data_IF_939916694798
#
_entry.id   IF_939916694798
#
_cell.length_a   1.000
_cell.length_b   1.000
_cell.length_c   1.000
_cell.angle_alpha   90.00
_cell.angle_beta   90.00
_cell.angle_gamma   90.00
#
_symmetry.space_group_name_H-M   'P 1'
#
loop_
_entity.id
_entity.type
_entity.pdbx_description
1 polymer ?
#
# COMPACT_ATOMS: atom_id res chain seq x y z
N UNK A 1 -13.79 -9.27 -7.72
CA UNK A 1 -12.55 -9.80 -6.70
C UNK A 1 -12.72 -8.78 -5.57
N UNK A 2 -12.65 -9.06 -4.26
CA UNK A 2 -12.50 -8.31 -2.85
C UNK A 2 -11.47 -9.38 -2.52
N UNK A 3 -10.38 -8.15 -2.11
CA UNK A 3 -9.25 -8.14 -1.35
C UNK A 3 -9.38 -7.44 0.06
N UNK A 4 -8.90 -8.58 1.32
CA UNK A 4 -9.16 -7.75 2.82
C UNK A 4 -8.05 -7.38 3.01
N UNK A 5 -7.94 -5.88 3.86
CA UNK A 5 -6.85 -5.39 4.34
C UNK A 5 -6.76 -4.95 5.27
N UNK A 6 -5.69 -5.56 5.69
CA UNK A 6 -5.37 -5.12 7.56
C UNK A 6 -5.11 -4.13 7.95
N UNK A 7 -4.11 -3.04 6.39
CA UNK A 7 -3.12 -2.14 7.17
C UNK A 7 -3.29 -1.70 5.97
N UNK A 8 -2.57 -0.14 5.81
CA UNK A 8 -2.43 0.47 4.93
C UNK A 8 -1.64 0.09 4.10
N UNK A 9 -0.25 -0.45 4.33
CA UNK A 9 1.02 -0.76 3.87
C UNK A 9 0.35 -1.71 3.00
N UNK A 10 -0.40 -2.65 3.21
CA UNK A 10 -1.10 -3.91 2.57
C UNK A 10 -2.07 -3.45 1.52
N UNK A 11 -2.83 -2.07 1.63
CA UNK A 11 -3.77 -1.71 0.43
C UNK A 11 -2.55 -1.07 -0.52
N UNK A 12 -1.27 -0.26 -0.23
CA UNK A 12 -0.35 0.10 -0.78
C UNK A 12 0.10 -1.03 -1.93
N UNK A 13 0.21 -2.38 -1.40
CA UNK A 13 1.13 -3.70 -2.19
C UNK A 13 0.14 -3.72 -3.29
N UNK A 14 -1.43 -3.66 -2.66
CA UNK A 14 -2.21 -4.72 -3.47
C UNK A 14 -3.03 -3.76 -4.43
N UNK A 15 -3.00 -1.96 -4.55
CA UNK A 15 -3.34 -0.98 -5.62
C UNK A 15 -2.10 -1.39 -6.30
N UNK A 16 -0.89 -1.08 -6.11
CA UNK A 16 0.58 -1.13 -6.88
C UNK A 16 0.61 -2.30 -7.62
N UNK A 17 0.19 -3.79 -7.41
CA UNK A 17 -0.23 -5.12 -8.15
C UNK A 17 -1.44 -4.53 -9.72
N UNK A 18 -2.15 -4.02 -8.91
CA UNK A 18 -3.55 -3.93 -10.03
C UNK A 18 -3.37 -3.02 -10.41
N UNK A 19 -2.37 -2.00 -10.12
CA UNK A 19 -1.82 -0.81 -11.43
C UNK A 19 -1.14 -1.58 -12.20
N UNK A 20 0.09 -2.57 -11.83
CA UNK A 20 0.95 -3.31 -12.44
C UNK A 20 0.29 -4.40 -13.44
N UNK A 21 -1.09 -4.44 -13.21
CA UNK A 21 -1.65 -5.55 -14.38
C UNK A 21 -2.84 -4.67 -15.00
N UNK A 22 -2.70 -3.28 -14.94
CA UNK A 22 -3.76 -2.35 -16.35
C UNK A 22 -4.76 -1.80 -15.52
N UNK A 23 -5.19 -1.68 -14.26
CA UNK A 23 -6.01 -1.39 -13.61
C UNK A 23 -5.64 0.29 -13.44
N UNK A 24 -5.75 0.86 -14.56
CA UNK A 24 -5.33 2.32 -14.64
C UNK A 24 -6.88 3.48 -13.81
N UNK A 25 -7.75 2.81 -14.07
CA UNK A 25 -9.24 3.91 -13.45
C UNK A 25 -9.12 3.32 -12.06
N UNK A 26 -9.77 4.55 -11.23
CA UNK A 26 -9.64 3.86 -9.26
C UNK A 26 -10.71 5.37 -8.76
N UNK A 27 -11.39 4.44 -8.10
CA UNK A 27 -12.42 5.49 -7.66
C UNK A 27 -12.10 4.82 -5.99
N UNK A 28 -12.15 5.83 -4.51
CA UNK A 28 -12.17 5.80 -3.12
C UNK A 28 -13.43 6.15 -2.97
N UNK A 29 -14.40 5.27 -2.00
CA UNK A 29 -15.44 5.38 -1.42
C UNK A 29 -15.00 4.74 0.28
N UNK A 30 -15.26 6.26 0.93
CA UNK A 30 -14.63 6.16 2.70
C UNK A 30 -16.51 6.13 3.23
N UNK A 31 -16.61 4.85 3.93
CA UNK A 31 -17.51 4.64 4.78
C UNK A 31 -17.64 4.84 6.19
N UNK A 32 -18.77 4.74 7.03
CA UNK A 32 -18.73 4.99 8.31
C UNK A 32 -20.17 4.07 8.86
N UNK A 33 -19.67 2.88 9.53
CA UNK A 33 -21.07 2.44 10.59
C UNK A 33 -20.87 3.28 11.65
N UNK A 34 -22.29 3.11 11.97
CA UNK A 34 -22.81 3.89 13.67
C UNK A 34 -23.21 2.94 14.46
N UNK A 35 -22.82 2.54 15.47
CA UNK A 35 -23.31 1.63 16.94
C UNK A 35 -24.48 2.80 17.43
N UNK A 36 -25.10 2.23 17.45
CA UNK A 36 -26.18 2.76 18.29
C UNK A 36 -26.98 1.47 19.10
N UNK A 37 -27.44 2.08 20.27
CA UNK A 37 -28.27 1.04 21.75
C UNK A 37 -29.70 1.23 21.35
N UNK A 38 -30.37 0.67 20.27
CA UNK A 38 -31.82 0.50 20.22
C UNK A 38 -32.46 0.08 21.18
N UNK A 39 -33.33 0.55 22.29
CA UNK A 39 -33.97 0.87 23.67
C UNK A 39 -33.03 -0.12 24.81
N UNK A 40 -31.97 0.62 24.61
CA UNK A 40 -30.77 -0.03 25.83
C UNK A 40 -30.14 -1.18 26.09
N UNK A 41 -31.17 -1.97 25.20
CA UNK A 41 -31.00 -3.68 25.40
C UNK A 41 -30.03 -4.18 23.84
N UNK A 42 -30.27 -3.68 22.68
CA UNK A 42 -29.46 -4.33 21.23
C UNK A 42 -28.76 -3.38 20.99
N UNK A 43 -27.21 -3.18 20.26
CA UNK A 43 -26.41 -2.97 20.03
C UNK A 43 -26.56 -3.02 18.46
N UNK A 44 -27.17 -2.03 17.49
CA UNK A 44 -27.63 -2.01 16.22
C UNK A 44 -26.55 -1.41 15.28
N UNK A 45 -26.13 -2.01 14.40
CA UNK A 45 -24.99 -1.11 13.25
C UNK A 45 -25.50 -0.71 12.35
N UNK A 46 -25.96 0.79 11.86
CA UNK A 46 -26.56 1.72 10.90
C UNK A 46 -25.29 1.40 9.92
N UNK A 47 -25.54 1.52 8.71
CA UNK A 47 -24.74 1.26 7.84
C UNK A 47 -23.62 0.21 7.63
N UNK A 48 -24.21 -0.75 7.50
CA UNK A 48 -23.13 -1.34 7.81
C UNK A 48 -22.14 -1.95 6.52
N UNK A 49 -20.69 -2.30 6.73
CA UNK A 49 -19.88 -2.14 5.21
C UNK A 49 -20.38 -3.57 4.74
N UNK A 50 -20.79 -4.77 5.53
CA UNK A 50 -21.75 -6.27 4.75
C UNK A 50 -22.26 -5.91 3.74
N UNK A 51 -23.47 -4.55 4.19
CA UNK A 51 -24.57 -4.39 2.97
C UNK A 51 -23.81 -3.64 1.45
N UNK A 52 -23.04 -2.36 2.54
CA UNK A 52 -21.98 -1.68 0.93
C UNK A 52 -21.04 -2.81 0.61
N UNK A 53 -20.74 -4.14 0.99
CA UNK A 53 -20.00 -4.59 -0.17
C UNK A 53 -20.86 -5.47 -0.95
N UNK A 54 -21.96 -6.08 -0.54
CA UNK A 54 -22.87 -7.12 -1.12
C UNK A 54 -23.44 -6.05 -2.54
N UNK A 55 -23.82 -5.00 -1.87
CA UNK A 55 -24.32 -4.14 -3.26
C UNK A 55 -23.26 -3.65 -4.12
N UNK A 56 -21.61 -3.59 -3.75
CA UNK A 56 -20.75 -3.12 -4.56
C UNK A 56 -20.39 -4.67 -5.47
N UNK A 57 -20.50 -5.51 -4.81
CA UNK A 57 -20.55 -7.30 -5.46
C UNK A 57 -21.76 -7.75 -6.41
N UNK A 58 -22.29 -6.81 -6.26
CA UNK A 58 -23.55 -7.34 -7.45
C UNK A 58 -23.34 -6.26 -8.14
N UNK A 59 -23.07 -5.02 -8.10
CA UNK A 59 -23.11 -4.30 -9.31
C UNK A 59 -21.89 -4.49 -10.07
N UNK A 60 -20.62 -4.76 -9.43
CA UNK A 60 -19.11 -4.81 -10.32
C UNK A 60 -18.79 -6.62 -10.51
N UNK A 61 -19.87 -7.53 -9.96
CA UNK A 61 -19.20 -8.82 -10.37
C UNK A 61 -18.33 -9.57 -9.27
N UNK A 62 -18.52 -9.04 -8.07
CA UNK A 62 -16.64 -8.93 -7.37
C UNK A 62 -16.38 -10.24 -7.02
N UNK A 63 -17.49 -11.35 -7.27
CA UNK A 63 -17.59 -13.05 -6.91
C UNK A 63 -16.49 -13.63 -8.21
N UNK A 64 -16.15 -12.82 -9.36
CA UNK A 64 -15.54 -13.68 -10.50
C UNK A 64 -14.29 -14.25 -10.29
N UNK A 65 -13.87 -15.12 -10.23
CA UNK A 65 -12.91 -16.18 -10.39
C UNK A 65 -11.63 -15.55 -11.29
N UNK A 66 -10.64 -15.58 -11.27
CA UNK A 66 -9.69 -14.96 -11.89
C UNK A 66 -9.75 -15.26 -13.66
N UNK A 67 -10.01 -16.74 -13.70
CA UNK A 67 -10.45 -17.50 -15.41
C UNK A 67 -11.27 -16.35 -15.70
N UNK A 68 -12.40 -16.14 -14.87
CA UNK A 68 -13.77 -15.83 -15.52
C UNK A 68 -13.78 -14.08 -15.43
N UNK A 69 -13.27 -13.26 -15.05
CA UNK A 69 -12.44 -12.13 -15.17
C UNK A 69 -11.83 -11.79 -16.41
N UNK A 70 -10.17 -12.79 -16.43
CA UNK A 70 -9.93 -12.56 -17.84
C UNK A 70 -10.39 -13.11 -19.28
N UNK A 71 -11.47 -13.82 -19.38
CA UNK A 71 -12.59 -14.04 -20.15
C UNK A 71 -13.63 -13.04 -20.31
N UNK A 72 -13.84 -12.26 -19.18
CA UNK A 72 -14.62 -11.08 -19.45
C UNK A 72 -14.10 -9.96 -19.87
N UNK A 73 -12.56 -9.87 -19.74
CA UNK A 73 -11.67 -8.86 -20.76
C UNK A 73 -11.66 -8.88 -21.82
N UNK A 74 -11.33 -10.17 -22.24
CA UNK A 74 -11.48 -11.35 -23.58
C UNK A 74 -12.91 -10.87 -24.77
N UNK A 75 -13.56 -10.90 -23.52
CA UNK A 75 -14.91 -10.67 -24.55
C UNK A 75 -15.20 -8.88 -24.58
N UNK A 76 -14.53 -7.93 -24.35
CA UNK A 76 -14.22 -6.56 -24.35
C UNK A 76 -15.24 -5.82 -23.40
N UNK A 77 -14.98 -6.63 -22.11
CA UNK A 77 -16.12 -5.53 -20.96
C UNK A 77 -14.88 -5.58 -19.46
N UNK A 78 -15.56 -4.83 -18.94
CA UNK A 78 -14.71 -4.28 -17.84
C UNK A 78 -14.13 -5.24 -17.02
N UNK A 79 -13.59 -5.11 -15.79
CA UNK A 79 -13.69 -6.08 -14.52
C UNK A 79 -13.09 -4.95 -12.88
N UNK A 80 -13.87 -5.08 -12.22
CA UNK A 80 -13.44 -4.55 -10.82
C UNK A 80 -12.52 -5.37 -9.40
N UNK A 81 -11.88 -4.92 -9.39
CA UNK A 81 -11.42 -5.25 -7.87
C UNK A 81 -11.79 -4.26 -6.86
N UNK A 82 -12.19 -5.09 -5.85
CA UNK A 82 -12.43 -3.99 -4.80
C UNK A 82 -11.08 -4.34 -3.19
N UNK A 83 -10.65 -3.42 -3.03
CA UNK A 83 -9.89 -3.29 -1.67
C UNK A 83 -10.66 -2.98 -0.42
N UNK A 84 -10.72 -3.66 0.90
CA UNK A 84 -11.72 -3.45 1.69
C UNK A 84 -10.90 -3.08 2.94
N UNK A 85 -10.61 -1.75 3.33
CA UNK A 85 -9.84 -1.67 4.50
C UNK A 85 -10.41 -1.08 5.40
N UNK A 86 -10.16 -1.45 7.04
CA UNK A 86 -10.85 -1.11 8.34
C UNK A 86 -9.54 -0.13 8.58
N UNK A 87 -9.77 1.13 9.12
CA UNK A 87 -9.07 1.88 9.65
C UNK A 87 -8.31 1.62 10.73
N UNK A 88 -7.44 1.95 11.33
CA UNK A 88 -6.49 0.78 12.18
C UNK A 88 -7.10 2.00 13.47
N UNK A 89 -7.27 3.32 13.19
CA UNK A 89 -7.65 3.64 14.59
C UNK A 89 -9.11 3.90 15.13
N UNK A 90 -9.90 3.60 13.97
CA UNK A 90 -11.16 3.93 13.84
C UNK A 90 -12.18 2.37 13.68
N UNK A 91 -12.39 1.99 14.48
CA UNK A 91 -13.00 0.48 14.33
C UNK A 91 -14.45 0.61 13.45
N UNK A 92 -14.96 1.76 13.42
CA UNK A 92 -16.49 1.45 12.46
C UNK A 92 -16.14 2.58 11.29
N UNK A 93 -14.22 2.85 10.90
CA UNK A 93 -14.40 3.53 9.48
C UNK A 93 -14.12 2.33 8.63
N UNK A 94 -14.02 2.86 7.70
CA UNK A 94 -13.75 1.88 6.25
C UNK A 94 -13.54 2.54 4.96
N UNK A 95 -12.78 2.33 4.16
CA UNK A 95 -11.82 2.20 3.03
C UNK A 95 -12.04 1.72 1.51
N UNK A 96 -12.89 1.86 0.80
CA UNK A 96 -13.12 1.11 -0.34
C UNK A 96 -12.27 1.42 -1.58
N UNK A 97 -11.76 0.74 -1.95
CA UNK A 97 -10.51 1.01 -3.25
C UNK A 97 -11.23 0.44 -4.72
N UNK A 98 -11.42 0.75 -5.41
CA UNK A 98 -12.49 0.47 -6.65
C UNK A 98 -11.16 0.45 -7.47
N UNK A 99 -10.59 -0.74 -8.52
CA UNK A 99 -9.61 -0.68 -9.39
C UNK A 99 -10.22 -1.26 -10.34
N UNK A 100 -10.64 -0.57 -11.73
CA UNK A 100 -10.81 -1.06 -12.64
C UNK A 100 -10.14 -1.37 -14.26
N UNK A 101 -9.84 -2.49 -14.30
CA UNK A 101 -9.13 -2.81 -15.83
C UNK A 101 -10.48 -3.04 -16.83
N UNK A 102 -9.97 -2.31 -18.24
CA UNK A 102 -10.77 -2.28 -19.52
C UNK A 102 -9.60 -3.50 -20.24
N UNK A 103 -10.66 -3.84 -20.85
CA UNK A 103 -9.65 -3.92 -22.30
C UNK A 103 -8.43 -4.00 -22.50
N UNK A 104 -8.59 -2.35 -22.87
CA UNK A 104 -7.67 -1.57 -23.36
C UNK A 104 -6.21 -1.69 -22.26
N UNK A 105 -6.98 -1.03 -21.54
CA UNK A 105 -5.58 -1.04 -20.32
C UNK A 105 -4.96 -2.53 -19.55
N UNK A 106 -5.69 -3.09 -20.33
CA UNK A 106 -4.36 -4.85 -19.73
C UNK A 106 -3.70 -5.03 -21.34
N UNK A 107 -4.23 -4.74 -22.10
CA UNK A 107 -3.77 -4.60 -23.55
C UNK A 107 -2.39 -3.99 -23.75
N UNK A 108 -2.83 -2.55 -23.44
CA UNK A 108 -1.33 -1.63 -23.01
C UNK A 108 -0.75 -1.94 -22.62
N UNK A 109 -1.22 -2.55 -20.97
CA UNK A 109 -0.04 -2.81 -19.94
C UNK A 109 0.80 -4.36 -20.25
N UNK A 110 0.10 -5.24 -21.11
CA UNK A 110 0.97 -6.24 -21.30
C UNK A 110 2.03 -6.26 -22.51
N UNK A 111 2.44 -4.96 -22.96
CA UNK A 111 2.77 -4.87 -24.20
C UNK A 111 3.74 -3.09 -23.40
N UNK A 112 3.76 -2.72 -22.62
CA UNK A 112 4.14 -1.15 -22.20
C UNK A 112 5.44 -2.04 -21.87
N UNK A 113 6.62 -1.03 -21.79
CA UNK A 113 8.02 -1.78 -21.45
C UNK A 113 8.61 -3.31 -21.15
N UNK A 114 7.82 -3.95 -22.41
CA UNK A 114 8.70 -5.70 -22.41
C UNK A 114 9.35 -5.38 -23.78
N UNK A 115 10.44 -6.19 -23.59
CA UNK A 115 10.67 -6.84 -24.68
C UNK A 115 10.97 -7.91 -25.20
N UNK A 116 10.31 -7.37 -26.59
CA UNK A 116 9.49 -9.24 -27.11
C UNK A 116 10.46 -10.30 -27.04
N UNK A 117 11.83 -9.82 -27.91
CA UNK A 117 12.83 -10.75 -28.01
C UNK A 117 13.52 -11.20 -26.51
N UNK A 118 13.02 -10.84 -25.18
CA UNK A 118 13.29 -11.69 -24.19
C UNK A 118 12.42 -12.60 -23.90
N UNK A 119 11.39 -12.66 -24.46
CA UNK A 119 9.82 -13.50 -24.26
C UNK A 119 10.93 -14.90 -24.68
N UNK A 120 10.81 -16.07 -23.66
CA UNK A 120 10.87 -17.64 -23.84
C UNK A 120 10.01 -18.23 -25.17
N UNK A 121 8.74 -17.89 -24.49
CA UNK A 121 7.23 -18.81 -24.86
C UNK A 121 6.62 -17.85 -26.23
N UNK A 122 6.83 -18.88 -27.59
CA UNK A 122 6.38 -18.21 -28.64
C UNK A 122 5.37 -17.43 -28.57
N UNK A 123 4.52 -18.09 -28.22
CA UNK A 123 2.95 -17.56 -28.42
C UNK A 123 2.37 -16.39 -27.44
N UNK A 124 3.22 -16.12 -26.23
CA UNK A 124 3.54 -14.79 -25.62
C UNK A 124 3.94 -14.17 -26.37
N UNK A 125 5.26 -14.48 -27.05
CA UNK A 125 5.94 -13.32 -27.64
C UNK A 125 5.36 -12.62 -28.98
N UNK A 126 4.56 -13.58 -29.76
CA UNK A 126 3.62 -13.37 -31.04
C UNK A 126 2.76 -12.35 -30.43
N UNK A 127 2.02 -12.72 -29.25
CA UNK A 127 0.80 -11.90 -28.80
C UNK A 127 1.25 -10.36 -28.61
N UNK A 128 2.38 -10.78 -27.48
CA UNK A 128 2.90 -9.51 -27.44
C UNK A 128 3.36 -8.36 -28.30
N UNK A 129 4.22 -9.03 -29.33
CA UNK A 129 4.06 -7.93 -30.72
C UNK A 129 3.22 -7.50 -31.02
N UNK A 130 2.44 -8.45 -31.77
CA UNK A 130 0.39 -7.88 -32.02
C UNK A 130 0.28 -6.72 -31.39
N UNK A 131 0.31 -6.92 -29.90
CA UNK A 131 0.05 -6.00 -28.99
C UNK A 131 0.82 -4.38 -28.91
N UNK A 132 2.28 -4.52 -29.12
CA UNK A 132 3.19 -3.31 -29.88
C UNK A 132 2.68 -3.12 -30.59
N UNK A 133 2.46 -3.34 -32.27
CA UNK A 133 2.20 -3.29 -33.63
C UNK A 133 0.48 -2.45 -33.06
N UNK A 134 -0.23 -3.35 -32.56
CA UNK A 134 -1.40 -2.15 -31.93
C UNK A 134 -1.41 -0.76 -31.27
N UNK A 135 -0.41 -0.90 -30.65
CA UNK A 135 -0.42 0.51 -29.20
C UNK A 135 0.76 1.00 -30.38
N UNK A 136 1.49 1.11 -31.74
CA UNK A 136 2.60 1.91 -32.12
C UNK A 136 1.83 3.04 -32.10
N UNK A 137 2.67 4.01 -31.41
CA UNK A 137 2.46 5.62 -31.28
C UNK A 137 1.16 6.25 -31.35
N UNK A 138 0.76 4.63 -29.97
CA UNK A 138 -0.48 5.20 -29.08
C UNK A 138 0.04 6.21 -27.91
N UNK A 139 -1.04 7.35 -27.79
CA UNK A 139 -0.19 8.13 -26.56
C UNK A 139 -2.21 7.90 -25.80
N UNK A 140 -2.03 8.05 -24.42
CA UNK A 140 -3.49 8.28 -23.54
C UNK A 140 -3.77 9.68 -23.73
N UNK A 141 -5.03 10.19 -24.62
CA UNK A 141 -5.57 11.36 -24.80
C UNK A 141 -6.61 11.54 -24.46
N UNK A 142 -7.26 12.72 -23.91
CA UNK A 142 -8.39 12.60 -23.61
C UNK A 142 -9.69 12.12 -23.58
N UNK A 143 -9.80 12.30 -25.45
CA UNK A 143 -11.32 11.35 -25.66
C UNK A 143 -10.85 10.00 -25.48
N UNK A 144 -9.90 9.13 -25.24
CA UNK A 144 -9.37 7.84 -25.49
C UNK A 144 -9.83 7.67 -23.74
N UNK A 145 -9.03 8.28 -22.69
CA UNK A 145 -9.86 7.98 -21.65
C UNK A 145 -11.36 8.44 -20.82
N UNK A 146 -11.36 9.41 -21.62
CA UNK A 146 -13.00 9.31 -21.98
C UNK A 146 -14.34 8.29 -21.99
N UNK A 147 -13.79 7.48 -23.48
CA UNK A 147 -14.16 6.65 -24.03
C UNK A 147 -14.07 5.59 -23.11
N UNK A 148 -13.30 4.96 -22.48
CA UNK A 148 -12.73 3.77 -21.23
C UNK A 148 -13.66 4.09 -19.78
N UNK A 149 -14.22 5.27 -19.86
CA UNK A 149 -14.52 5.76 -18.61
C UNK A 149 -15.91 4.89 -18.87
N UNK A 150 -16.61 5.87 -20.25
CA UNK A 150 -18.05 5.81 -20.50
C UNK A 150 -18.68 3.77 -20.71
N UNK A 151 -17.41 2.91 -21.17
CA UNK A 151 -17.23 1.67 -21.62
C UNK A 151 -17.77 0.98 -19.59
N UNK A 152 -16.62 1.89 -18.57
CA UNK A 152 -16.77 1.44 -17.42
C UNK A 152 -18.63 1.70 -16.61
N UNK A 153 -18.74 2.81 -17.12
CA UNK A 153 -20.57 3.74 -16.38
C UNK A 153 -21.67 3.04 -17.53
N UNK A 154 -21.46 2.73 -18.65
CA UNK A 154 -22.17 1.85 -19.45
C UNK A 154 -22.15 0.43 -19.09
N UNK A 155 -21.36 -0.49 -18.96
CA UNK A 155 -21.35 -1.62 -18.44
C UNK A 155 -21.43 -2.02 -17.07
N UNK A 156 -21.41 -1.21 -16.23
CA UNK A 156 -21.66 -1.30 -14.66
C UNK A 156 -22.99 -0.40 -14.21
N UNK A 157 -23.70 0.39 -14.88
CA UNK A 157 -24.66 1.25 -14.72
C UNK A 157 -24.19 1.71 -13.65
N UNK A 158 -23.18 3.00 -14.07
CA UNK A 158 -22.55 3.18 -12.22
C UNK A 158 -21.99 4.59 -12.99
N UNK A 159 -21.54 5.29 -12.12
CA UNK A 159 -21.22 7.01 -12.33
C UNK A 159 -20.18 6.87 -11.20
N UNK A 160 -19.55 6.84 -10.32
CA UNK A 160 -17.94 6.55 -9.35
C UNK A 160 -17.51 7.41 -10.03
N UNK A 161 -16.83 8.51 -9.23
CA UNK A 161 -15.42 9.62 -10.01
C UNK A 161 -14.81 8.81 -10.09
N UNK A 162 -14.04 8.66 -11.20
CA UNK A 162 -13.12 7.74 -11.78
C UNK A 162 -11.72 8.31 -12.29
N UNK A 163 -10.62 8.33 -11.36
CA UNK A 163 -9.09 8.89 -11.71
C UNK A 163 -8.63 7.95 -12.61
N UNK A 164 -8.55 8.84 -13.95
CA UNK A 164 -7.13 7.75 -14.34
C UNK A 164 -5.68 8.01 -14.30
N UNK A 165 -5.01 6.77 -13.63
CA UNK A 165 -3.97 6.84 -12.82
C UNK A 165 -2.61 7.48 -13.49
N UNK A 166 -2.63 7.04 -14.63
CA UNK A 166 -1.63 8.43 -15.27
C UNK A 166 -1.37 9.87 -15.98
N UNK A 167 -2.55 9.99 -15.43
CA UNK A 167 -2.58 11.94 -15.52
C UNK A 167 -3.10 12.19 -14.05
N UNK A 168 -3.20 11.42 -13.02
CA UNK A 168 -3.41 12.03 -11.64
C UNK A 168 -2.83 10.30 -11.31
N UNK A 169 -1.73 10.30 -10.46
CA UNK A 169 -1.45 9.38 -9.30
C UNK A 169 -2.10 9.55 -8.20
N UNK A 170 -2.84 8.09 -7.77
CA UNK A 170 -3.07 7.48 -6.63
C UNK A 170 -2.45 8.17 -5.63
N UNK A 171 -3.16 9.03 -4.47
CA UNK A 171 -2.68 9.42 -3.24
C UNK A 171 -3.33 9.44 -2.21
N UNK A 172 -2.52 8.60 -1.06
CA UNK A 172 -2.98 8.14 0.30
C UNK A 172 -1.87 8.26 1.29
N UNK A 173 -2.85 9.39 2.24
CA UNK A 173 -2.44 9.76 3.40
C UNK A 173 -2.67 8.44 4.59
N UNK A 174 -1.51 8.32 4.79
CA UNK A 174 -1.37 7.32 5.84
C UNK A 174 -1.73 7.81 7.40
N UNK A 175 -0.50 8.82 7.27
CA UNK A 175 -0.35 10.10 8.81
C UNK A 175 -0.56 11.59 8.28
N UNK A 176 -0.33 12.36 9.49
CA UNK A 176 -0.85 13.39 9.56
C UNK A 176 0.59 14.00 8.58
N UNK A 177 1.70 13.58 8.68
CA UNK A 177 2.83 14.25 8.05
C UNK A 177 2.78 13.56 6.42
N UNK A 178 2.48 12.23 6.72
CA UNK A 178 2.96 11.96 5.52
C UNK A 178 1.57 11.06 4.62
N UNK A 179 1.97 11.30 3.21
CA UNK A 179 1.06 11.10 1.85
C UNK A 179 2.01 10.58 1.20
N UNK A 180 2.18 9.90 0.63
CA UNK A 180 2.16 8.81 -0.55
C UNK A 180 1.33 8.74 -1.92
N UNK A 181 2.62 9.21 -3.12
CA UNK A 181 1.67 8.88 -4.36
C UNK A 181 2.37 7.46 -4.99
N UNK A 182 1.33 6.80 -5.77
CA UNK A 182 2.02 5.73 -6.68
C UNK A 182 2.49 6.42 -7.86
N UNK A 183 3.80 5.95 -8.03
CA UNK A 183 4.40 6.48 -9.64
C UNK A 183 4.91 5.58 -10.00
N UNK A 184 4.94 5.36 -11.01
CA UNK A 184 6.16 4.28 -12.18
C UNK A 184 7.41 4.99 -12.16
N UNK A 185 8.55 4.23 -12.21
CA UNK A 185 9.68 4.42 -11.65
C UNK A 185 10.49 3.27 -12.86
N UNK A 186 11.45 3.84 -13.88
CA UNK A 186 11.76 3.04 -14.43
C UNK A 186 13.14 2.47 -13.98
N UNK A 187 13.34 0.84 -14.60
CA UNK A 187 14.70 0.40 -14.13
C UNK A 187 15.88 0.70 -14.71
N UNK A 188 16.67 1.04 -13.98
CA UNK A 188 18.20 1.55 -14.55
C UNK A 188 18.37 -0.50 -15.65
N UNK A 189 18.58 0.10 -16.93
CA UNK A 189 18.66 -1.32 -17.63
C UNK A 189 20.97 -1.79 -16.62
N UNK A 190 20.43 -2.56 -16.17
CA UNK A 190 21.73 -3.25 -15.97
C UNK A 190 22.33 -4.09 -17.19
N UNK A 191 23.40 -4.88 -17.36
CA UNK A 191 23.93 -5.66 -18.36
C UNK A 191 23.06 -6.82 -17.41
N UNK A 192 22.15 -8.04 -18.82
CA UNK A 192 21.86 -8.88 -18.42
C UNK A 192 23.00 -9.75 -17.00
N UNK A 193 22.85 -10.34 -16.01
CA UNK A 193 23.72 -11.91 -15.63
C UNK A 193 22.58 -13.09 -15.89
N UNK A 194 23.36 -13.71 -15.98
CA UNK A 194 23.10 -15.13 -16.56
C UNK A 194 21.71 -15.75 -16.07
N UNK A 195 21.54 -15.01 -14.88
CA UNK A 195 20.34 -16.07 -13.80
C UNK A 195 19.41 -15.16 -13.50
N UNK A 196 18.97 -14.35 -14.15
CA UNK A 196 17.75 -14.19 -14.14
C UNK A 196 16.73 -14.20 -14.79
N UNK A 197 16.43 -14.78 -15.46
CA UNK A 197 15.70 -15.47 -16.43
C UNK A 197 14.48 -15.97 -16.33
N UNK A 198 13.92 -15.53 -15.59
CA UNK A 198 12.19 -16.00 -15.33
C UNK A 198 10.94 -15.02 -15.52
N UNK A 199 11.27 -13.98 -15.51
CA UNK A 199 10.07 -12.78 -15.50
C UNK A 199 10.13 -12.00 -16.63
N UNK A 200 9.21 -11.63 -17.24
CA UNK A 200 9.29 -10.31 -18.31
C UNK A 200 9.54 -9.13 -17.53
N UNK A 201 11.02 -9.00 -17.93
CA UNK A 201 11.36 -7.49 -17.31
C UNK A 201 10.55 -6.83 -18.48
N UNK A 202 10.02 -5.89 -17.38
CA UNK A 202 9.22 -4.78 -17.54
C UNK A 202 10.47 -3.57 -17.50
N UNK A 203 10.15 -2.91 -18.31
CA UNK A 203 11.68 -1.07 -18.10
C UNK A 203 11.08 -0.32 -16.73
N UNK A 204 9.61 -0.93 -16.48
CA UNK A 204 9.43 -0.08 -15.40
C UNK A 204 8.73 -1.14 -14.17
N UNK A 205 8.60 -0.32 -13.01
CA UNK A 205 7.77 -0.70 -11.61
C UNK A 205 6.82 0.35 -11.41
N UNK A 206 5.91 -0.30 -10.93
CA UNK A 206 5.39 0.49 -10.08
C UNK A 206 5.47 0.64 -8.20
N UNK A 207 5.82 2.18 -7.74
CA UNK A 207 6.46 1.39 -6.47
C UNK A 207 5.36 3.33 -5.96
N UNK A 208 5.51 2.90 -4.20
CA UNK A 208 4.73 4.23 -3.76
C UNK A 208 6.49 4.84 -3.58
N UNK A 209 6.19 6.30 -3.81
CA UNK A 209 7.31 7.56 -3.05
C UNK A 209 6.21 8.60 -1.74
N UNK A 210 7.21 9.41 -1.09
CA UNK A 210 6.43 9.99 -0.91
C UNK A 210 6.05 11.18 -1.49
N UNK A 211 5.01 11.95 -1.39
CA UNK A 211 4.21 13.09 -2.29
C UNK A 211 5.85 14.12 -1.96
N UNK A 212 5.74 15.11 -2.79
CA UNK A 212 6.54 16.34 -3.03
C UNK A 212 6.47 17.16 -1.34
N UNK A 213 5.35 17.22 -1.43
CA UNK A 213 4.87 18.00 0.36
C UNK A 213 5.54 17.26 1.57
N UNK A 214 4.73 15.95 1.22
CA UNK A 214 5.65 15.31 2.83
C UNK A 214 7.05 14.91 3.06
N UNK A 215 7.44 14.83 1.36
CA UNK A 215 9.35 14.61 1.59
C UNK A 215 10.06 16.05 1.85
N UNK A 216 9.25 16.99 1.63
CA UNK A 216 9.98 18.27 2.35
C UNK A 216 9.29 18.80 3.87
N UNK A 217 8.34 17.93 4.20
CA UNK A 217 7.89 18.34 5.16
C UNK A 217 8.60 17.68 6.44
N UNK A 218 9.02 16.32 5.93
CA UNK A 218 10.53 15.20 6.89
C UNK A 218 11.71 15.83 6.54
N UNK A 219 11.94 16.17 5.15
CA UNK A 219 13.62 17.47 5.67
C UNK A 219 13.55 18.27 6.32
N UNK A 220 12.18 19.28 6.82
CA UNK A 220 12.48 20.10 7.25
C UNK A 220 12.37 19.92 8.86
N UNK A 221 11.67 19.22 9.04
CA UNK A 221 11.78 17.94 10.30
C UNK A 221 12.98 17.81 11.16
N UNK A 222 13.48 16.98 10.15
CA UNK A 222 15.28 16.15 10.27
C UNK A 222 15.79 17.32 10.34
N UNK A 223 15.87 18.11 9.74
CA UNK A 223 16.48 19.51 10.16
C UNK A 223 16.42 20.34 11.63
N UNK A 224 15.47 20.31 11.58
CA UNK A 224 14.79 21.25 12.77
C UNK A 224 15.55 20.16 13.92
N UNK A 225 15.38 18.93 14.02
CA UNK A 225 15.57 18.20 15.08
C UNK A 225 16.95 18.03 14.94
N UNK A 226 17.83 18.26 14.29
CA UNK A 226 19.17 17.93 14.11
C UNK A 226 19.65 19.31 14.40
N UNK A 227 18.98 20.16 14.07
CA UNK A 227 19.72 21.71 14.90
C UNK A 227 19.26 21.59 16.40
N UNK A 228 18.65 21.11 16.83
CA UNK A 228 17.74 21.31 18.05
C UNK A 228 19.06 20.42 19.42
N UNK A 229 19.61 19.07 18.44
CA UNK A 229 20.37 18.31 19.04
C UNK A 229 21.90 18.85 18.87
N UNK A 230 22.40 19.74 18.38
CA UNK A 230 23.33 20.21 17.99
C UNK A 230 24.04 21.61 19.26
N UNK A 231 22.66 21.70 18.85
CA UNK A 231 22.61 23.68 19.80
C UNK A 231 22.86 23.57 21.57
N UNK A 232 22.04 22.02 22.20
CA UNK A 232 21.91 21.96 23.55
C UNK A 232 23.47 21.05 23.91
N UNK A 233 23.87 21.94 25.10
CA UNK A 233 24.87 21.58 25.68
C UNK A 233 24.37 20.82 27.16
N UNK A 234 23.47 20.53 27.09
CA UNK A 234 22.78 20.53 28.36
C UNK A 234 22.13 19.12 28.72
N UNK A 235 22.42 18.02 29.39
CA UNK A 235 21.83 16.54 29.54
C UNK A 235 21.21 16.09 28.95
N UNK A 236 20.22 16.42 30.19
CA UNK A 236 18.67 16.02 29.67
C UNK A 236 17.85 16.80 28.65
N UNK A 237 18.21 18.00 28.20
CA UNK A 237 17.55 18.63 26.77
C UNK A 237 17.93 17.72 25.75
N UNK A 238 19.36 17.59 25.89
CA UNK A 238 20.52 16.66 24.69
C UNK A 238 19.23 15.03 24.31
N UNK A 239 19.28 14.79 25.60
CA UNK A 239 18.39 13.15 25.68
C UNK A 239 16.78 13.07 25.04
N UNK A 240 16.28 14.30 25.20
CA UNK A 240 15.19 14.57 24.55
C UNK A 240 14.77 14.64 22.74
N UNK A 241 16.01 15.26 22.41
CA UNK A 241 16.23 15.54 21.20
C UNK A 241 17.22 14.56 20.32
N UNK A 242 17.53 13.66 21.60
CA UNK A 242 18.01 12.28 20.62
C UNK A 242 16.65 10.83 20.88
N UNK A 243 16.15 11.30 21.77
CA UNK A 243 14.60 10.44 21.32
C UNK A 243 13.38 11.20 20.39
N UNK A 244 13.53 12.57 19.99
CA UNK A 244 13.17 12.99 18.77
C UNK A 244 13.56 12.33 17.92
N UNK A 245 14.90 12.33 17.56
CA UNK A 245 15.57 12.05 16.04
C UNK A 245 15.38 10.46 15.87
N UNK A 246 15.65 9.43 17.22
CA UNK A 246 15.23 7.85 17.21
C UNK A 246 13.71 7.85 16.91
N UNK A 247 12.44 7.90 17.39
CA UNK A 247 11.57 8.40 16.88
C UNK A 247 11.35 9.05 15.73
N UNK A 248 12.17 9.87 14.76
CA UNK A 248 11.64 10.30 13.36
C UNK A 248 12.61 9.49 12.53
N UNK A 249 12.95 8.29 12.94
CA UNK A 249 13.70 7.05 12.35
C UNK A 249 12.92 5.96 12.32
N UNK A 250 12.42 5.43 13.87
CA UNK A 250 11.21 4.38 13.88
C UNK A 250 9.56 4.66 12.68
N UNK A 251 9.57 6.10 12.45
CA UNK A 251 8.29 6.20 11.73
C UNK A 251 9.25 6.32 9.96
N UNK A 252 10.70 6.47 9.99
CA UNK A 252 11.33 6.36 8.72
C UNK A 252 11.04 4.24 8.44
N UNK A 253 11.76 3.64 9.12
CA UNK A 253 11.88 2.72 9.03
C UNK A 253 10.39 1.83 8.75
N UNK A 254 9.36 2.12 9.84
CA UNK A 254 8.07 1.49 9.72
C UNK A 254 7.40 2.17 8.38
N UNK A 255 7.29 2.65 7.75
CA UNK A 255 6.94 3.36 6.16
C UNK A 255 8.05 2.93 4.53
N UNK A 256 9.19 3.42 5.33
CA UNK A 256 9.69 3.32 4.16
C UNK A 256 10.54 1.98 3.14
N UNK A 257 9.34 1.29 3.25
CA UNK A 257 9.53 -0.17 2.61
C UNK A 257 8.93 -0.60 1.21
N UNK A 258 8.76 0.81 1.12
CA UNK A 258 8.48 0.26 -0.71
C UNK A 258 10.04 0.77 -1.58
N UNK A 259 10.50 0.39 -3.04
CA UNK A 259 11.10 1.20 -3.33
C UNK A 259 11.30 2.15 -3.96
N UNK A 260 10.58 3.24 -4.17
CA UNK A 260 11.06 4.60 -4.29
C UNK A 260 10.95 5.69 -2.66
N UNK A 261 10.08 5.34 -2.37
CA UNK A 261 9.84 5.57 -0.75
C UNK A 261 11.18 5.46 -0.12
N UNK A 262 11.63 4.04 -0.07
CA UNK A 262 13.05 3.41 0.18
C UNK A 262 13.97 4.27 0.10
N UNK A 263 14.21 4.75 -1.05
CA UNK A 263 15.51 5.71 -1.82
C UNK A 263 15.18 6.93 -1.53
N UNK A 264 14.19 7.60 -1.44
CA UNK A 264 13.91 8.88 -1.16
C UNK A 264 14.30 8.62 0.60
N UNK A 265 13.83 8.01 0.80
CA UNK A 265 14.18 8.27 3.15
C UNK A 265 15.93 7.92 2.64
N UNK A 266 16.75 6.99 1.92
CA UNK A 266 18.04 6.87 1.85
C UNK A 266 18.73 8.31 1.73
N UNK A 267 18.06 8.67 0.81
CA UNK A 267 18.74 10.67 0.05
C UNK A 267 18.45 11.35 1.65
N UNK A 268 17.31 11.04 1.98
CA UNK A 268 17.08 12.30 3.33
C UNK A 268 18.27 11.60 4.71
N UNK A 269 18.50 10.42 4.44
CA UNK A 269 19.62 10.34 5.55
C UNK A 269 20.63 10.74 5.16
N UNK A 270 21.20 10.35 3.67
CA UNK A 270 22.15 11.17 3.83
C UNK A 270 22.97 12.28 3.67
N UNK A 271 21.51 12.87 3.32
CA UNK A 271 21.18 14.48 3.30
C UNK A 271 22.07 15.27 4.74
N UNK A 272 21.13 13.95 5.95
CA UNK A 272 21.37 14.58 7.01
C UNK A 272 22.63 14.35 7.93
N UNK A 273 23.44 13.11 6.92
CA UNK A 273 24.62 13.19 7.77
C UNK A 273 26.04 14.34 7.13
N UNK A 274 25.47 14.41 5.70
CA UNK A 274 26.73 15.42 5.57
C UNK A 274 26.24 16.76 6.08
N UNK A 275 24.81 17.30 6.53
CA UNK A 275 24.43 18.61 7.24
C UNK A 275 24.90 18.43 8.54
N UNK A 276 25.30 17.58 9.37
CA UNK A 276 25.63 17.07 10.87
C UNK A 276 26.99 16.97 10.45
N UNK A 277 27.23 16.58 9.54
CA UNK A 277 29.15 17.08 9.60
C UNK A 277 29.40 18.30 9.06
N UNK A 278 28.68 19.07 8.38
CA UNK A 278 28.78 20.90 8.25
C UNK A 278 28.99 21.60 9.69
N UNK A 279 28.00 20.84 10.35
CA UNK A 279 27.50 22.21 11.19
C UNK A 279 28.67 21.04 12.44
N UNK A 280 28.86 20.23 12.80
CA UNK A 280 30.11 19.97 14.16
C UNK A 280 31.22 19.35 13.92
N UNK A 281 31.56 19.36 12.46
CA UNK A 281 32.99 18.61 11.70
C UNK A 281 32.86 17.18 12.76
N UNK A 282 31.81 16.46 13.43
CA UNK A 282 31.61 15.54 13.61
C UNK A 282 30.54 14.44 12.83
N UNK A 283 31.10 13.00 13.00
CA UNK A 283 30.32 12.16 11.99
C UNK A 283 29.31 11.81 12.97
N UNK A 284 28.35 11.05 12.13
CA UNK A 284 26.98 10.34 13.05
C UNK A 284 27.39 9.43 14.28
N UNK A 285 28.32 8.93 13.75
CA UNK A 285 28.33 7.92 14.88
C UNK A 285 28.90 8.21 16.26
N UNK A 286 30.04 9.49 16.08
CA UNK A 286 29.95 10.59 17.37
C UNK A 286 29.29 10.74 18.08
N UNK A 287 28.27 11.11 17.50
CA UNK A 287 27.05 11.49 18.22
C UNK A 287 26.30 10.77 18.79
N UNK A 288 26.55 9.16 19.01
CA UNK A 288 26.13 8.35 19.23
C UNK A 288 24.47 7.87 18.62
N UNK A 289 24.21 8.12 17.44
CA UNK A 289 22.87 7.95 16.52
C UNK A 289 22.59 6.65 15.88
N UNK A 290 22.02 5.84 16.18
CA UNK A 290 21.91 4.66 15.25
C UNK A 290 21.13 4.71 14.13
N UNK A 291 21.66 4.61 12.85
CA UNK A 291 20.64 5.07 11.65
C UNK A 291 19.89 3.83 11.63
N UNK A 292 18.73 4.28 10.56
CA UNK A 292 17.66 3.66 10.52
C UNK A 292 18.13 2.08 9.93
N UNK A 293 17.45 1.19 10.08
CA UNK A 293 17.68 -0.57 9.27
C UNK A 293 16.30 -0.05 8.01
N UNK A 294 16.10 0.00 6.54
CA UNK A 294 15.67 0.30 5.48
C UNK A 294 15.11 -1.32 5.17
N UNK A 295 14.72 -1.95 5.60
CA UNK A 295 13.74 -2.99 5.13
C UNK A 295 12.98 -2.89 3.78
N UNK A 296 12.56 -3.95 2.68
CA UNK A 296 11.52 -4.25 2.25
C UNK A 296 10.41 -4.63 2.97
N UNK A 297 9.18 -4.18 2.50
CA UNK A 297 7.85 -5.00 2.79
C UNK A 297 8.04 -6.42 2.37
N UNK A 298 7.65 -7.44 3.48
CA UNK A 298 7.15 -8.97 3.18
C UNK A 298 5.74 -8.66 2.20
N UNK A 299 5.97 -9.38 1.37
CA UNK A 299 5.13 -9.76 0.21
C UNK A 299 3.56 -10.62 1.50
N UNK A 300 2.60 -9.69 1.71
CA UNK A 300 1.64 -10.48 2.19
C UNK A 300 0.86 -11.18 0.97
N UNK A 301 0.19 -12.24 1.26
CA UNK A 301 -0.52 -13.23 0.23
C UNK A 301 -1.96 -12.75 0.57
N UNK A 302 -2.39 -13.34 1.29
CA UNK A 302 -4.21 -13.43 1.64
C UNK A 302 -4.65 -12.86 3.26
N UNK A 303 -5.00 -12.06 3.61
CA UNK A 303 -5.44 -11.79 5.12
C UNK A 303 -6.66 -11.98 5.27
N UNK A 304 -7.74 -12.43 4.40
CA UNK A 304 -9.00 -12.74 4.51
C UNK A 304 -9.78 -13.36 2.98
N UNK A 305 -10.16 -14.53 3.47
CA UNK A 305 -11.30 -14.65 2.20
C UNK A 305 -12.57 -13.66 1.74
N UNK A 306 -13.42 -13.79 3.15
CA UNK A 306 -14.44 -13.69 3.42
C UNK A 306 -14.66 -11.92 4.79
N UNK A 307 -15.44 -11.81 4.77
CA UNK A 307 -15.69 -10.79 5.61
C UNK A 307 -15.64 -11.22 7.24
N UNK A 308 -16.20 -12.41 7.57
CA UNK A 308 -16.01 -13.04 9.00
C UNK A 308 -14.36 -13.07 9.27
N UNK A 309 -13.99 -13.57 8.66
CA UNK A 309 -12.62 -14.17 8.75
C UNK A 309 -11.65 -12.83 8.85
N UNK A 310 -11.96 -11.68 8.32
CA UNK A 310 -11.44 -10.03 8.36
C UNK A 310 -11.86 -9.74 9.58
N UNK A 311 -12.83 -9.21 10.09
CA UNK A 311 -13.49 -8.75 11.17
C UNK A 311 -12.78 -9.69 12.62
N UNK A 312 -12.67 -11.14 12.56
CA UNK A 312 -12.70 -11.78 13.59
C UNK A 312 -10.59 -11.67 13.82
N UNK A 313 -10.27 -11.54 12.73
CA UNK A 313 -8.47 -11.53 12.67
C UNK A 313 -8.42 -9.91 13.19
N UNK A 314 -9.26 -8.94 13.05
CA UNK A 314 -9.19 -7.58 13.36
C UNK A 314 -9.37 -7.66 14.69
N UNK A 315 -10.39 -8.12 15.30
CA UNK A 315 -10.84 -8.19 16.64
C UNK A 315 -9.56 -8.75 17.85
N UNK A 316 -8.96 -9.86 16.65
CA UNK A 316 -8.06 -10.36 17.87
C UNK A 316 -6.53 -9.78 17.79
N UNK A 317 -6.53 -8.72 16.99
CA UNK A 317 -5.49 -7.64 16.72
C UNK A 317 -5.74 -6.41 17.69
N UNK A 318 -7.03 -6.42 17.62
CA UNK A 318 -7.04 -4.98 18.66
C UNK A 318 -7.46 -5.39 19.88
N UNK A 319 -7.66 -6.52 20.28
CA UNK A 319 -7.25 -7.02 21.87
C UNK A 319 -5.64 -7.31 21.90
N UNK A 320 -5.27 -7.73 21.49
CA UNK A 320 -4.04 -8.29 21.48
C UNK A 320 -2.76 -7.49 21.40
N UNK A 321 -3.21 -6.99 20.41
CA UNK A 321 -2.00 -6.42 19.37
C UNK A 321 -1.08 -7.34 18.53
N UNK A 322 -1.61 -8.34 18.41
CA UNK A 322 -1.06 -9.87 17.88
C UNK A 322 -1.74 -9.75 16.27
N UNK A 323 -1.05 -9.81 14.99
CA UNK A 323 -1.55 -10.88 13.70
C UNK A 323 -1.63 -12.18 13.99
N UNK A 324 -3.01 -13.15 14.16
CA UNK A 324 -3.06 -14.22 14.28
C UNK A 324 -3.19 -15.00 12.93
N UNK A 325 -2.49 -16.05 12.44
CA UNK A 325 -1.98 -16.48 11.29
C UNK A 325 -3.61 -16.94 10.48
N UNK A 326 -3.88 -16.90 8.97
CA UNK A 326 -5.15 -17.08 8.76
C UNK A 326 -5.25 -18.56 8.52
N UNK A 327 -4.38 -19.61 8.76
CA UNK A 327 -4.69 -21.11 8.89
C UNK A 327 -5.25 -21.61 10.28
N UNK A 328 -4.70 -20.71 11.70
CA UNK A 328 -5.32 -21.00 12.31
C UNK A 328 -6.62 -21.05 12.44
N UNK A 329 -7.27 -19.53 12.08
CA UNK A 329 -8.57 -18.85 12.30
C UNK A 329 -9.16 -19.97 11.41
N UNK A 330 -8.56 -20.68 10.56
CA UNK A 330 -9.71 -21.24 10.04
C UNK A 330 -10.00 -22.72 10.01
N UNK A 331 -8.97 -23.26 10.89
CA UNK A 331 -9.11 -24.53 11.98
C UNK A 331 -9.67 -24.47 12.84
N UNK A 332 -9.90 -23.29 13.65
CA UNK A 332 -10.90 -22.78 14.30
C UNK A 332 -10.92 -23.16 15.62
N UNK A 333 -9.77 -23.90 16.07
CA UNK A 333 -9.49 -24.38 17.22
C UNK A 333 -8.72 -22.94 17.84
N UNK A 334 -9.74 -22.74 18.91
CA UNK A 334 -9.30 -21.55 19.92
C UNK A 334 -7.93 -22.02 20.93
N UNK A 335 -8.07 -22.78 21.09
CA UNK A 335 -7.09 -23.44 22.13
C UNK A 335 -5.66 -23.35 21.35
N UNK A 336 -5.26 -23.72 19.80
CA UNK A 336 -4.22 -23.55 19.39
C UNK A 336 -4.00 -21.93 18.83
N UNK A 337 -5.06 -21.13 18.88
CA UNK A 337 -5.23 -19.46 18.86
C UNK A 337 -4.14 -18.84 20.02
N UNK A 338 -4.89 -19.67 20.88
CA UNK A 338 -4.80 -18.96 22.39
C UNK A 338 -2.94 -19.89 22.83
N UNK A 339 -2.80 -20.53 22.61
CA UNK A 339 -1.52 -20.60 22.48
C UNK A 339 -0.37 -20.43 21.40
N UNK A 340 -0.91 -20.12 20.62
CA UNK A 340 0.05 -18.89 19.95
C UNK A 340 0.32 -17.53 19.87
N UNK A 341 -0.85 -17.37 20.44
CA UNK A 341 -0.93 -15.95 21.26
C UNK A 341 0.28 -16.02 22.52
N UNK A 342 -0.24 -16.65 23.00
CA UNK A 342 0.62 -16.88 24.53
C UNK A 342 1.77 -17.08 24.21
N UNK A 343 2.61 -17.98 23.54
CA UNK A 343 3.77 -18.03 22.96
C UNK A 343 4.61 -16.29 22.08
N UNK A 344 3.67 -15.89 22.13
CA UNK A 344 3.82 -15.18 21.36
C UNK A 344 4.05 -13.52 22.64
N UNK A 345 2.98 -13.45 23.52
CA UNK A 345 3.02 -12.63 24.34
C UNK A 345 4.25 -12.85 25.46
N UNK A 346 4.44 -13.93 25.56
CA UNK A 346 5.91 -14.54 26.62
C UNK A 346 7.34 -14.12 25.48
N UNK A 347 6.93 -13.81 24.33
CA UNK A 347 8.04 -13.81 23.23
C UNK A 347 8.46 -12.06 23.63
N UNK A 348 7.34 -11.55 23.89
CA UNK A 348 7.22 -9.76 23.20
C UNK A 348 7.01 -9.32 24.53
N UNK A 349 6.64 -9.92 26.30
CA UNK A 349 7.37 -9.69 27.12
C UNK A 349 8.61 -9.94 27.52
N UNK A 350 9.59 -10.76 27.09
CA UNK A 350 10.55 -10.90 26.56
C UNK A 350 11.77 -10.12 25.64
N UNK A 351 10.77 -9.55 25.10
CA UNK A 351 11.24 -8.86 23.56
C UNK A 351 10.57 -7.86 23.60
N UNK A 352 10.57 -6.29 24.43
CA UNK A 352 10.17 -5.25 24.55
C UNK A 352 9.62 -4.67 23.20
N UNK A 353 7.87 -4.30 24.04
CA UNK A 353 7.35 -3.52 23.62
C UNK A 353 7.04 -3.02 21.55
N UNK A 354 5.37 -2.80 22.26
CA UNK A 354 4.62 -2.55 21.24
C UNK A 354 4.67 -2.14 19.64
N UNK A 355 4.06 -2.67 18.89
CA UNK A 355 3.34 -2.95 17.93
C UNK A 355 4.04 -1.22 17.11
N UNK A 356 4.64 -1.31 15.72
CA UNK A 356 4.98 0.48 15.35
C UNK A 356 3.99 1.12 15.27
N UNK A 357 2.65 0.90 15.15
CA UNK A 357 1.49 1.76 14.73
C UNK A 357 0.88 2.41 15.89
N UNK A 358 0.72 2.02 16.96
CA UNK A 358 0.44 2.73 17.96
C UNK A 358 1.06 3.61 18.78
N UNK A 359 2.41 3.47 18.44
CA UNK A 359 3.73 4.17 19.01
C UNK A 359 3.69 5.70 18.46
N UNK A 360 3.42 5.55 16.68
CA UNK A 360 3.55 6.87 16.22
C UNK A 360 2.40 7.60 16.52
N UNK A 361 0.97 7.53 17.50
CA UNK A 361 0.07 7.94 17.42
C UNK A 361 0.16 9.08 19.02
N UNK A 362 0.82 7.97 20.09
CA UNK A 362 0.96 8.17 21.49
C UNK A 362 1.64 9.27 22.32
N UNK A 363 2.74 10.13 20.85
CA UNK A 363 4.03 10.78 20.77
C UNK A 363 3.81 12.24 20.55
N UNK A 364 3.00 12.73 19.84
CA UNK A 364 1.89 13.66 18.64
C UNK A 364 1.16 14.80 18.98
N UNK A 365 0.88 14.40 20.56
CA UNK A 365 0.42 16.01 20.68
C UNK A 365 1.34 17.54 20.69
#
# INVERSE_FOLDING_TARGET
>A
MIVYSPHSKFTMQRIADHVANGAYFYAKIDWKEYEDWINGETKTIFNSVDGLIEKLTERYDLKLTPRQRNYRLEKGYPVCTCIVQRDVFEKYKWTLHLLFTTPKTRDFNLQCGVASQKIVNAKDREKVEKLQDKFKGFTWIKPEIQAQMDLIYSYFKDREPLQFILDTAISLKVTQHMTFELVRTDHKVYKPTEKEYKDRIRSFSWSWRYSKQSYLRMKARLIAVVNKLISQKNNKLAEKNRADLRNFFKMIEAWAVFKSNRQQSGELLHFAQRFVRKKVKKSWQQIEIEPPHLVYLPRLETYAENLNEYRYRRELFDQYGLEVPLDLVREGDFMKIAAYMYRKDVSFVSGNKRTDESLLSENLE
#
